data_IF_493804841904
#
_entry.id   IF_493804841904
#
_cell.length_a   1.000
_cell.length_b   1.000
_cell.length_c   1.000
_cell.angle_alpha   90.00
_cell.angle_beta   90.00
_cell.angle_gamma   90.00
#
_symmetry.space_group_name_H-M   'P 1'
#
loop_
_entity.id
_entity.type
_entity.pdbx_description
1 polymer ?
#
# COMPACT_ATOMS: atom_id res chain seq x y z
N UNK A 1 -4.68 1.08 21.81
CA UNK A 1 -4.80 0.96 20.22
C UNK A 1 -5.50 1.85 19.60
N UNK A 2 -4.67 3.22 18.71
CA UNK A 2 -5.07 4.20 18.00
C UNK A 2 -5.58 3.95 16.70
N UNK A 3 -6.28 2.64 16.55
CA UNK A 3 -7.39 1.92 15.33
C UNK A 3 -8.56 3.17 15.24
N UNK A 4 -8.64 3.59 13.99
CA UNK A 4 -10.01 4.88 13.91
C UNK A 4 -11.48 3.34 13.45
N UNK A 5 -11.16 2.87 14.90
CA UNK A 5 -12.70 2.22 14.84
C UNK A 5 -13.91 3.13 14.77
N UNK A 6 -15.03 2.72 14.26
CA UNK A 6 -15.91 3.70 14.13
C UNK A 6 -16.84 3.62 15.50
N UNK A 7 -16.78 2.76 16.52
CA UNK A 7 -17.09 2.27 17.57
C UNK A 7 -16.00 2.50 18.69
N UNK A 8 -15.21 3.14 18.26
CA UNK A 8 -14.41 3.39 19.44
C UNK A 8 -14.49 4.82 19.84
N UNK A 9 -14.26 5.40 21.06
CA UNK A 9 -13.70 7.19 21.45
C UNK A 9 -12.39 7.25 21.09
N UNK A 10 -12.32 8.41 20.34
CA UNK A 10 -10.63 8.61 20.25
C UNK A 10 -10.08 9.49 21.44
N UNK A 11 -9.27 8.61 22.63
CA UNK A 11 -8.21 9.02 23.27
C UNK A 11 -7.03 9.89 23.04
N UNK A 12 -6.60 10.52 24.10
CA UNK A 12 -5.09 10.70 23.15
C UNK A 12 -4.23 9.58 23.09
N UNK A 13 -3.11 9.47 22.84
CA UNK A 13 -2.50 8.22 21.91
C UNK A 13 -1.59 8.80 21.49
N UNK A 14 -0.62 7.15 21.23
CA UNK A 14 1.01 7.77 20.80
C UNK A 14 1.00 6.71 20.30
N UNK A 15 1.94 6.73 18.85
CA UNK A 15 2.26 5.29 18.08
C UNK A 15 3.75 5.54 17.97
N UNK A 16 3.95 4.19 18.19
CA UNK A 16 5.63 3.82 18.22
C UNK A 16 6.24 3.57 16.89
N UNK A 17 7.13 3.90 15.74
CA UNK A 17 7.82 3.35 14.80
C UNK A 17 9.15 2.76 15.18
N UNK A 18 8.87 2.04 15.03
CA UNK A 18 10.56 1.13 15.87
C UNK A 18 11.19 -0.08 14.53
N UNK A 19 12.39 0.93 14.20
CA UNK A 19 13.08 -0.06 13.05
C UNK A 19 14.56 -0.68 13.79
N UNK A 20 14.47 -2.26 13.58
CA UNK A 20 15.41 -3.26 14.07
C UNK A 20 16.55 -3.52 12.65
N UNK A 21 17.13 -3.72 13.54
CA UNK A 21 18.81 -4.75 12.24
C UNK A 21 18.41 -6.50 12.44
N UNK A 22 17.80 -7.18 11.57
CA UNK A 22 17.74 -8.09 11.08
C UNK A 22 18.59 -9.25 11.64
N UNK A 23 19.53 -9.12 11.91
CA UNK A 23 21.18 -9.90 12.24
C UNK A 23 21.40 -10.07 13.19
N UNK A 24 21.58 -8.46 13.85
CA UNK A 24 22.01 -8.33 15.06
C UNK A 24 21.05 -7.97 16.28
N UNK A 25 19.80 -7.28 15.65
CA UNK A 25 18.58 -7.23 16.73
C UNK A 25 18.49 -6.10 17.57
N UNK A 26 19.40 -4.87 16.85
CA UNK A 26 20.01 -3.44 17.45
C UNK A 26 18.47 -3.11 16.81
N UNK A 27 18.14 -2.07 17.79
CA UNK A 27 17.43 -0.78 17.20
C UNK A 27 18.26 -0.03 16.57
N UNK A 28 17.74 0.62 15.32
CA UNK A 28 18.57 1.26 14.43
C UNK A 28 17.74 2.86 14.38
N UNK A 29 16.64 2.83 14.83
CA UNK A 29 15.73 3.99 15.05
C UNK A 29 14.69 3.86 15.18
N UNK A 30 14.02 5.10 16.49
CA UNK A 30 12.49 4.98 16.92
C UNK A 30 12.04 6.07 16.72
N UNK A 31 10.79 6.56 16.64
CA UNK A 31 9.95 7.56 15.96
C UNK A 31 8.93 7.49 16.68
N UNK A 32 8.36 8.17 17.54
CA UNK A 32 6.78 8.64 18.33
C UNK A 32 6.29 9.42 17.21
N UNK A 33 4.57 9.19 16.68
CA UNK A 33 4.05 10.39 16.36
C UNK A 33 2.62 10.52 17.04
N UNK A 34 1.69 11.41 16.78
CA UNK A 34 0.51 10.94 17.55
C UNK A 34 -0.39 10.15 16.96
N UNK A 35 -1.32 9.41 17.60
CA UNK A 35 -2.20 8.50 17.43
C UNK A 35 -3.57 8.93 15.88
N UNK A 36 -3.31 10.13 15.36
CA UNK A 36 -4.22 10.40 14.63
C UNK A 36 -3.11 10.53 13.42
N UNK A 37 -1.80 10.38 13.41
CA UNK A 37 -0.88 10.36 12.34
C UNK A 37 -0.94 9.27 11.31
N UNK A 38 -0.61 9.00 10.22
CA UNK A 38 -1.23 7.59 8.89
C UNK A 38 0.17 7.11 9.24
N UNK A 39 0.65 6.56 9.80
CA UNK A 39 2.07 5.07 10.22
C UNK A 39 2.15 4.77 8.75
N UNK A 40 1.40 4.69 7.45
CA UNK A 40 1.69 4.09 6.60
C UNK A 40 2.28 5.35 5.94
N UNK A 41 2.81 6.91 6.17
CA UNK A 41 3.35 7.74 5.68
C UNK A 41 5.07 7.70 6.18
N UNK A 42 5.01 7.04 7.74
CA UNK A 42 6.64 7.22 8.53
C UNK A 42 7.67 6.22 7.68
N UNK A 43 7.78 5.46 6.63
CA UNK A 43 8.48 3.89 6.56
C UNK A 43 9.51 5.06 5.63
N UNK A 44 9.07 5.55 4.41
CA UNK A 44 10.35 6.31 3.95
C UNK A 44 11.02 7.12 4.58
N UNK A 45 10.45 7.95 5.58
CA UNK A 45 11.41 8.77 6.89
C UNK A 45 12.24 8.02 7.43
N UNK A 46 11.66 7.06 7.73
CA UNK A 46 12.77 6.22 8.82
C UNK A 46 13.57 5.50 7.80
N UNK A 47 13.42 4.97 6.65
CA UNK A 47 14.25 4.13 5.66
C UNK A 47 15.79 5.31 5.51
N UNK A 48 15.15 7.04 4.92
CA UNK A 48 16.11 7.94 5.22
C UNK A 48 16.52 8.12 6.35
N UNK A 49 15.80 8.21 7.41
CA UNK A 49 17.21 8.28 8.97
C UNK A 49 18.12 7.09 8.87
N UNK A 50 18.03 5.94 8.83
CA UNK A 50 18.61 4.50 8.85
C UNK A 50 19.78 4.97 8.00
N UNK A 51 19.40 5.30 6.69
CA UNK A 51 20.45 5.06 5.49
C UNK A 51 21.60 6.17 6.35
N UNK A 52 21.06 7.15 6.42
CA UNK A 52 21.69 8.75 7.10
C UNK A 52 22.58 8.49 8.11
N UNK A 53 22.21 7.40 9.15
CA UNK A 53 22.82 7.40 10.54
C UNK A 53 23.47 6.34 10.00
N UNK A 54 23.40 5.27 9.38
CA UNK A 54 24.19 3.99 9.36
C UNK A 54 25.09 4.26 8.09
N UNK A 55 24.87 5.22 6.86
CA UNK A 55 25.65 5.17 5.86
C UNK A 55 25.58 4.21 5.17
N UNK A 56 24.39 3.09 5.13
CA UNK A 56 24.26 1.74 4.58
C UNK A 56 22.63 1.97 3.69
N UNK A 57 23.07 1.56 2.90
CA UNK A 57 21.94 1.65 2.15
C UNK A 57 20.88 0.51 2.63
N UNK A 58 19.31 0.12 2.74
CA UNK A 58 18.40 -0.74 2.90
C UNK A 58 18.16 -1.73 1.89
N UNK A 59 19.02 -2.92 1.51
CA UNK A 59 18.53 -3.91 0.95
C UNK A 59 16.89 -4.97 0.65
N UNK A 60 16.91 -5.37 2.56
CA UNK A 60 15.40 -5.55 2.37
C UNK A 60 14.53 -4.65 3.29
N UNK A 61 13.44 -4.65 3.25
CA UNK A 61 12.62 -3.75 4.35
C UNK A 61 11.08 -4.74 4.95
N UNK A 62 11.27 -4.90 6.21
CA UNK A 62 10.13 -5.86 6.17
C UNK A 62 9.38 -4.91 7.32
N UNK A 63 7.88 -5.60 6.95
CA UNK A 63 7.02 -4.36 7.61
C UNK A 63 5.60 -5.09 7.85
N UNK A 64 4.91 -4.28 8.79
CA UNK A 64 3.61 -5.02 8.43
C UNK A 64 2.33 -4.56 7.38
N UNK A 65 0.82 -5.00 7.94
CA UNK A 65 0.35 -4.59 6.71
C UNK A 65 -0.39 -2.88 6.58
N UNK A 66 0.01 -2.76 7.45
CA UNK A 66 -0.16 -0.91 8.00
C UNK A 66 0.48 0.03 7.25
N UNK A 67 1.59 -0.18 6.67
CA UNK A 67 3.17 -0.30 5.55
C UNK A 67 2.66 -0.29 3.93
N UNK A 68 1.84 -1.50 3.32
CA UNK A 68 1.44 -1.67 2.01
C UNK A 68 0.43 -0.74 1.74
N UNK A 69 1.39 0.42 1.34
CA UNK A 69 0.84 1.99 0.38
C UNK A 69 1.47 1.61 -1.16
N UNK A 70 0.75 1.96 -1.91
CA UNK A 70 1.18 1.91 -3.52
C UNK A 70 2.59 2.80 -3.34
N UNK A 71 2.11 4.16 -3.02
CA UNK A 71 3.54 4.97 -2.47
C UNK A 71 5.01 4.34 -2.09
N UNK A 72 4.75 3.38 -1.10
CA UNK A 72 5.59 2.90 -0.08
C UNK A 72 6.25 2.06 -1.10
N UNK A 73 5.40 1.04 -1.66
CA UNK A 73 5.86 -0.06 -3.07
C UNK A 73 6.94 0.36 -3.81
N UNK A 74 6.17 1.71 -4.45
CA UNK A 74 7.11 2.29 -5.79
C UNK A 74 8.48 3.16 -5.08
N UNK A 75 8.49 4.03 -3.83
CA UNK A 75 9.64 4.55 -3.55
C UNK A 75 10.68 3.35 -3.33
N UNK A 76 9.90 2.39 -2.77
CA UNK A 76 11.31 1.06 -2.12
C UNK A 76 11.68 0.48 -3.44
N UNK A 77 10.54 -0.10 -4.46
CA UNK A 77 11.32 -0.08 -6.13
C UNK A 77 12.26 0.50 -6.32
N UNK A 78 12.12 1.90 -6.45
CA UNK A 78 13.12 3.05 -6.97
C UNK A 78 14.33 2.96 -6.18
N UNK A 79 14.31 2.70 -4.79
CA UNK A 79 15.76 2.24 -4.17
C UNK A 79 16.29 1.00 -4.54
N UNK A 80 15.95 0.40 -5.13
CA UNK A 80 16.29 -1.36 -5.36
C UNK A 80 16.29 -1.76 -4.05
N UNK A 81 15.10 -1.32 -3.03
CA UNK A 81 15.24 -1.95 -1.81
C UNK A 81 14.11 -3.11 -2.01
N UNK A 82 14.41 -4.39 -1.42
CA UNK A 82 13.25 -5.78 -1.22
C UNK A 82 12.31 -5.37 0.18
N UNK A 83 10.96 -5.08 -0.78
CA UNK A 83 9.50 -4.78 -0.04
C UNK A 83 9.27 -6.30 0.79
N UNK A 84 9.56 -6.72 2.24
CA UNK A 84 8.51 -7.94 2.93
C UNK A 84 7.51 -7.36 3.44
N UNK A 85 6.51 -6.96 2.40
CA UNK A 85 5.41 -6.06 3.64
C UNK A 85 4.10 -7.17 2.73
N UNK A 86 3.06 -7.47 4.08
CA UNK A 86 2.02 -7.95 3.59
C UNK A 86 1.10 -6.94 2.99
N UNK A 87 0.09 -7.25 1.74
CA UNK A 87 -0.57 -6.21 1.15
C UNK A 87 -1.85 -6.32 2.38
N UNK A 88 -2.34 -4.77 2.07
CA UNK A 88 -3.60 -4.67 3.16
C UNK A 88 -4.78 -5.87 3.16
N UNK A 89 -5.83 -6.00 3.76
CA UNK A 89 -7.14 -6.60 3.49
C UNK A 89 -7.75 -5.98 2.48
N UNK A 90 -8.30 -6.65 1.45
CA UNK A 90 -9.04 -6.05 0.72
C UNK A 90 -10.81 -6.05 1.59
N UNK A 91 -11.16 -4.99 1.47
CA UNK A 91 -12.43 -4.53 2.15
C UNK A 91 -13.14 -5.00 1.10
N UNK A 92 -13.79 -6.77 1.29
CA UNK A 92 -15.44 -6.59 0.42
C UNK A 92 -16.38 -6.21 0.55
N UNK A 93 -16.35 -5.36 -0.54
CA UNK A 93 -18.21 -4.97 -0.27
C UNK A 93 -18.71 -5.86 -0.91
N UNK A 94 -20.19 -5.87 -0.08
CA UNK A 94 -21.10 -6.59 -0.88
C UNK A 94 -21.55 -6.48 -2.27
N UNK A 95 -21.55 -7.13 -3.36
CA UNK A 95 -22.25 -6.67 -4.82
C UNK A 95 -20.79 -6.23 -5.51
N UNK A 96 -19.75 -6.00 -5.17
CA UNK A 96 -18.56 -5.76 -5.82
C UNK A 96 -17.47 -6.97 -6.07
N UNK A 97 -17.17 -7.30 -7.49
CA UNK A 97 -16.10 -7.84 -8.11
C UNK A 97 -14.70 -7.62 -7.82
N UNK A 98 -13.94 -8.31 -6.98
CA UNK A 98 -12.81 -8.11 -6.04
C UNK A 98 -11.81 -7.84 -7.21
N UNK A 99 -10.85 -6.67 -6.82
CA UNK A 99 -9.72 -6.38 -7.52
C UNK A 99 -8.67 -7.56 -7.79
N UNK A 100 -8.92 -8.20 -7.27
CA UNK A 100 -7.85 -9.54 -7.38
C UNK A 100 -8.03 -10.18 -8.66
N UNK A 101 -9.17 -10.06 -8.91
CA UNK A 101 -9.64 -11.16 -9.99
C UNK A 101 -9.76 -10.12 -11.19
N UNK A 102 -9.18 -9.06 -11.15
CA UNK A 102 -8.60 -8.48 -12.45
C UNK A 102 -7.39 -8.66 -12.62
N UNK A 103 -6.44 -8.89 -13.98
CA UNK A 103 -5.13 -8.78 -14.29
C UNK A 103 -4.51 -7.59 -14.51
N UNK A 104 -4.11 -6.76 -14.77
CA UNK A 104 -2.76 -5.85 -14.74
C UNK A 104 -2.02 -6.43 -16.03
N UNK A 105 -1.99 -5.51 -17.12
CA UNK A 105 -1.10 -5.91 -18.13
C UNK A 105 -0.08 -5.17 -18.72
N UNK A 106 1.19 -4.86 -17.93
CA UNK A 106 2.23 -3.50 -17.67
C UNK A 106 2.33 -2.99 -19.53
N UNK A 107 3.07 -4.02 -20.19
CA UNK A 107 3.65 -3.99 -21.73
C UNK A 107 2.74 -3.71 -22.61
N UNK A 108 0.95 -3.78 -22.65
CA UNK A 108 0.15 -3.21 -23.41
C UNK A 108 -0.41 -2.21 -22.50
N UNK A 109 -0.59 -1.58 -21.35
CA UNK A 109 -1.29 -1.09 -20.44
C UNK A 109 -2.75 -1.26 -20.15
N UNK A 110 -3.44 -2.33 -19.94
CA UNK A 110 -4.18 -2.73 -19.66
C UNK A 110 -4.86 -2.98 -18.46
N UNK A 111 -6.11 -3.51 -18.18
CA UNK A 111 -6.61 -4.59 -17.49
C UNK A 111 -7.46 -4.82 -18.00
N UNK A 112 -7.30 -6.72 -17.87
CA UNK A 112 -8.15 -7.48 -18.23
C UNK A 112 -9.60 -7.55 -17.13
N UNK A 113 -10.71 -7.84 -17.25
CA UNK A 113 -11.34 -8.20 -16.05
C UNK A 113 -11.81 -9.64 -15.96
N UNK A 114 -12.68 -10.42 -15.11
CA UNK A 114 -12.64 -12.01 -15.25
C UNK A 114 -13.19 -12.61 -16.48
N UNK A 115 -14.29 -11.97 -17.12
CA UNK A 115 -14.38 -12.01 -18.19
C UNK A 115 -13.54 -11.77 -19.71
N UNK A 116 -12.18 -11.56 -19.57
CA UNK A 116 -11.41 -11.19 -20.35
C UNK A 116 -10.95 -10.27 -21.48
N UNK A 117 -12.10 -9.59 -21.16
CA UNK A 117 -12.29 -8.00 -21.76
C UNK A 117 -11.26 -7.16 -21.13
N UNK A 118 -10.67 -6.13 -22.18
CA UNK A 118 -9.98 -5.02 -21.65
C UNK A 118 -10.17 -3.72 -21.27
N UNK A 119 -9.80 -3.39 -20.01
CA UNK A 119 -10.60 -2.34 -19.83
C UNK A 119 -8.54 -1.29 -20.03
N UNK A 120 -9.32 -0.24 -20.59
CA UNK A 120 -7.96 0.69 -21.05
C UNK A 120 -8.32 1.85 -19.75
N UNK A 121 -6.73 2.57 -19.86
CA UNK A 121 -6.71 4.12 -18.93
C UNK A 121 -7.83 5.32 -19.25
N UNK A 122 -8.40 5.94 -18.00
CA UNK A 122 -9.71 6.53 -17.97
C UNK A 122 -9.26 8.15 -17.45
N UNK A 123 -8.64 8.40 -16.18
CA UNK A 123 -7.77 9.10 -15.76
C UNK A 123 -7.31 8.77 -14.88
N UNK A 124 -6.38 9.75 -14.32
CA UNK A 124 -5.17 10.02 -13.28
C UNK A 124 -6.08 10.47 -12.13
N UNK A 125 -5.89 9.92 -10.72
CA UNK A 125 -6.53 10.14 -9.84
C UNK A 125 -5.55 11.26 -9.02
N UNK A 126 -6.14 12.34 -7.73
CA UNK A 126 -5.32 13.13 -7.43
C UNK A 126 -3.80 12.61 -6.90
N UNK A 127 -4.10 10.98 -5.96
CA UNK A 127 -2.74 10.28 -5.59
C UNK A 127 -1.92 9.63 -6.72
N UNK A 128 -2.22 10.07 -7.47
CA UNK A 128 -1.04 9.58 -8.92
C UNK A 128 -1.47 8.35 -9.71
N UNK A 129 -2.74 7.72 -8.80
CA UNK A 129 -3.11 6.16 -9.92
C UNK A 129 -3.94 6.88 -10.91
N UNK A 130 -4.07 5.41 -12.06
CA UNK A 130 -4.67 5.33 -12.94
C UNK A 130 -6.14 4.44 -12.60
N UNK A 131 -7.02 4.88 -13.26
CA UNK A 131 -8.46 4.64 -13.44
C UNK A 131 -8.34 4.02 -14.61
N UNK A 132 -8.86 2.66 -14.72
CA UNK A 132 -9.12 1.66 -15.63
C UNK A 132 -10.57 1.73 -15.34
N UNK A 133 -11.77 1.78 -16.66
CA UNK A 133 -12.90 1.94 -16.84
C UNK A 133 -13.22 0.75 -17.71
N UNK A 134 -14.55 0.20 -17.76
CA UNK A 134 -15.38 -0.92 -18.56
C UNK A 134 -15.97 -0.41 -18.92
N UNK A 135 -16.42 -0.51 -20.26
CA UNK A 135 -17.73 0.38 -20.99
C UNK A 135 -18.85 -0.10 -20.65
N UNK A 136 -20.08 0.41 -20.26
CA UNK A 136 -21.55 -0.07 -19.73
C UNK A 136 -21.82 -0.91 -20.60
N UNK A 137 -21.80 -0.52 -21.89
CA UNK A 137 -22.42 -1.79 -23.02
C UNK A 137 -21.48 -3.27 -22.92
N UNK A 138 -20.33 -3.53 -22.30
CA UNK A 138 -19.87 -4.80 -21.99
C UNK A 138 -20.17 -5.25 -20.50
N UNK A 139 -20.66 -4.18 -19.46
CA UNK A 139 -21.14 -4.84 -18.55
C UNK A 139 -23.24 -4.67 -18.01
N UNK A 140 -23.57 -4.24 -19.20
CA UNK A 140 -24.95 -3.98 -18.55
C UNK A 140 -25.89 -5.67 -18.56
N UNK A 141 -25.18 -6.11 -19.60
CA UNK A 141 -25.80 -7.74 -19.67
C UNK A 141 -24.76 -8.88 -19.06
N UNK A 142 -24.05 -8.49 -18.07
CA UNK A 142 -22.97 -9.35 -18.18
C UNK A 142 -22.77 -9.66 -16.63
N UNK A 143 -22.98 -11.38 -16.60
CA UNK A 143 -23.50 -12.64 -15.67
C UNK A 143 -22.35 -12.31 -14.24
N UNK A 144 -21.57 -11.26 -14.28
CA UNK A 144 -20.83 -11.08 -12.95
C UNK A 144 -21.68 -10.08 -12.26
N UNK A 145 -22.71 -9.25 -12.72
CA UNK A 145 -23.15 -8.38 -11.82
C UNK A 145 -24.76 -8.59 -11.84
#
# INVERSE_FOLDING_TARGET
>A
MATSQSNYHLEPTYKQHTAVDDKEGIIVDVKTTTGEANEGEELLNQVDRIELATGKKIENASGNCSYAHGKNYESLEKRKTHAVIPPQNERRKYKRIPSTRFKYDRKNNIVKCPKKKKLYPSYKTKDQGVVYRAKSKDCNNCPLF
#
